data_IF_402651655042
#
_entry.id   IF_402651655042
#
_cell.length_a   1.000
_cell.length_b   1.000
_cell.length_c   1.000
_cell.angle_alpha   90.00
_cell.angle_beta   90.00
_cell.angle_gamma   90.00
#
_symmetry.space_group_name_H-M   'P 1'
#
loop_
_entity.id
_entity.type
_entity.pdbx_description
1 polymer ?
#
# COMPACT_ATOMS: atom_id res chain seq x y z
N UNK A 1 -13.50 -1.29 21.40
CA UNK A 1 -12.10 -0.79 22.10
C UNK A 1 -11.25 -2.35 21.78
N UNK A 2 -11.81 -3.42 21.94
CA UNK A 2 -10.85 -4.58 21.25
C UNK A 2 -10.55 -4.85 19.63
N UNK A 3 -10.83 -3.95 19.10
CA UNK A 3 -10.27 -4.32 17.50
C UNK A 3 -8.77 -3.39 17.66
N UNK A 4 -8.93 -2.52 17.86
CA UNK A 4 -7.74 -1.09 17.81
C UNK A 4 -6.70 -2.42 19.06
N UNK A 5 -6.88 -2.64 19.95
CA UNK A 5 -6.10 -3.51 21.05
C UNK A 5 -5.37 -4.78 20.38
N UNK A 6 -6.63 -5.08 18.93
CA UNK A 6 -5.96 -6.61 18.79
C UNK A 6 -4.93 -6.16 17.56
N UNK A 7 -5.27 -4.71 17.02
CA UNK A 7 -4.58 -4.11 15.30
C UNK A 7 -3.28 -3.87 15.99
N UNK A 8 -2.97 -3.56 17.64
CA UNK A 8 -1.36 -3.33 17.83
C UNK A 8 -0.77 -4.83 18.72
N UNK A 9 -1.89 -5.61 18.46
CA UNK A 9 -1.11 -6.88 19.45
C UNK A 9 -1.11 -7.93 18.28
N UNK A 10 -1.03 -7.50 16.81
CA UNK A 10 -0.72 -8.20 15.56
C UNK A 10 0.86 -8.27 14.89
N UNK A 11 1.23 -9.64 16.13
CA UNK A 11 3.08 -8.51 15.86
C UNK A 11 3.02 -9.27 14.56
N UNK A 12 2.59 -10.00 13.74
CA UNK A 12 3.05 -10.49 12.16
C UNK A 12 2.82 -9.15 11.47
N UNK A 13 1.55 -7.91 11.57
CA UNK A 13 2.01 -6.64 10.98
C UNK A 13 2.48 -5.83 11.57
N UNK A 14 2.79 -5.80 12.52
CA UNK A 14 3.78 -4.79 13.69
C UNK A 14 5.25 -5.06 12.23
N UNK A 15 5.59 -6.27 12.84
CA UNK A 15 7.08 -6.82 11.48
C UNK A 15 6.95 -6.26 9.95
N UNK A 16 5.61 -6.71 9.44
CA UNK A 16 5.61 -6.16 8.45
C UNK A 16 5.16 -4.65 7.99
N UNK A 17 4.86 -3.78 8.68
CA UNK A 17 5.10 -2.26 8.98
C UNK A 17 6.33 -1.96 9.11
N UNK A 18 7.11 -2.48 9.98
CA UNK A 18 8.36 -2.11 10.30
C UNK A 18 9.25 -2.95 9.36
N UNK A 19 9.32 -3.63 8.60
CA UNK A 19 9.78 -4.17 7.78
C UNK A 19 9.78 -3.20 6.45
N UNK A 20 8.58 -2.89 5.83
CA UNK A 20 8.13 -1.74 4.86
C UNK A 20 9.21 -0.60 5.08
N UNK A 21 8.48 -0.03 6.35
CA UNK A 21 9.16 1.13 6.55
C UNK A 21 10.56 1.57 7.03
N UNK A 22 11.67 0.66 7.19
CA UNK A 22 12.81 0.05 7.25
C UNK A 22 13.24 0.01 5.81
N UNK A 23 12.82 -0.51 4.71
CA UNK A 23 12.62 -0.32 2.86
C UNK A 23 12.84 1.01 2.38
N UNK A 24 11.62 1.88 3.00
CA UNK A 24 11.41 3.11 2.35
C UNK A 24 12.44 3.84 3.03
N UNK A 25 13.34 3.76 4.29
CA UNK A 25 13.91 4.33 5.09
C UNK A 25 14.97 4.60 4.58
N UNK A 26 16.02 2.84 3.79
CA UNK A 26 16.62 3.31 3.24
C UNK A 26 16.78 3.62 2.02
N UNK A 27 15.88 3.98 1.20
CA UNK A 27 16.01 4.16 -0.30
C UNK A 27 14.88 5.34 -0.56
N UNK A 28 15.09 6.18 0.49
CA UNK A 28 14.22 7.83 0.38
C UNK A 28 15.06 8.77 -0.10
N UNK A 29 16.20 8.71 -0.01
CA UNK A 29 17.22 9.44 -0.76
C UNK A 29 16.95 9.37 -2.43
N UNK A 30 17.04 8.26 -2.94
CA UNK A 30 16.94 7.81 -4.06
C UNK A 30 15.64 8.08 -4.81
N UNK A 31 14.40 7.71 -3.85
CA UNK A 31 13.10 7.86 -4.45
C UNK A 31 12.93 9.66 -4.48
N UNK A 32 13.67 10.17 -3.64
CA UNK A 32 13.58 11.80 -3.77
C UNK A 32 14.39 12.56 -4.97
N UNK A 33 15.32 11.66 -5.35
CA UNK A 33 15.87 12.00 -6.77
C UNK A 33 15.04 11.68 -7.64
N UNK A 34 14.35 11.14 -8.12
CA UNK A 34 13.49 10.66 -9.32
C UNK A 34 12.41 11.39 -8.90
N UNK A 35 11.68 11.77 -7.93
CA UNK A 35 10.39 12.64 -7.68
C UNK A 35 11.13 14.05 -7.50
N UNK A 36 12.25 14.45 -8.09
CA UNK A 36 12.45 16.41 -7.94
C UNK A 36 13.25 16.22 -8.85
N UNK A 37 13.41 15.51 -10.34
CA UNK A 37 14.34 15.32 -11.15
C UNK A 37 13.45 16.61 -12.29
N UNK A 38 13.93 17.66 -12.38
CA UNK A 38 12.92 18.89 -13.41
C UNK A 38 13.25 18.02 -14.87
N UNK A 39 14.14 17.68 -15.30
CA UNK A 39 14.45 17.24 -16.78
C UNK A 39 13.52 16.42 -17.22
N UNK A 40 12.60 14.93 -16.31
CA UNK A 40 11.76 14.55 -16.66
C UNK A 40 10.45 14.96 -16.89
N UNK A 41 10.35 14.02 -17.85
CA UNK A 41 8.82 14.76 -18.22
C UNK A 41 7.30 13.99 -17.52
N UNK A 42 6.25 14.03 -17.17
CA UNK A 42 5.38 13.16 -16.10
C UNK A 42 5.20 11.75 -16.44
N UNK A 43 5.67 11.36 -17.69
CA UNK A 43 5.03 10.04 -18.32
C UNK A 43 6.32 9.08 -17.74
N UNK A 44 7.78 9.49 -17.95
CA UNK A 44 9.10 9.47 -18.07
C UNK A 44 9.54 9.33 -16.32
N UNK A 45 9.10 10.03 -15.79
CA UNK A 45 8.87 10.48 -13.83
C UNK A 45 8.17 8.77 -13.57
N UNK A 46 6.92 8.73 -14.29
CA UNK A 46 6.36 8.08 -13.95
C UNK A 46 6.75 6.27 -13.72
N UNK A 47 7.05 6.62 -15.09
CA UNK A 47 7.88 4.56 -15.34
C UNK A 47 9.45 4.88 -14.58
N UNK A 48 10.39 4.87 -14.07
CA UNK A 48 10.89 5.39 -13.46
C UNK A 48 11.03 4.98 -11.59
N UNK A 49 9.85 5.66 -11.50
CA UNK A 49 9.34 6.10 -9.79
C UNK A 49 8.70 4.21 -10.19
N UNK A 50 8.02 3.63 -11.15
CA UNK A 50 7.26 2.80 -10.61
C UNK A 50 8.37 1.59 -10.72
N UNK A 51 9.46 1.44 -11.61
CA UNK A 51 10.38 0.82 -11.87
C UNK A 51 11.68 0.51 -10.38
N UNK A 52 11.52 1.94 -9.83
CA UNK A 52 12.77 1.94 -8.65
C UNK A 52 11.41 1.22 -7.33
N UNK A 53 10.19 1.49 -7.36
CA UNK A 53 9.08 0.88 -6.60
C UNK A 53 9.39 -0.75 -6.40
N UNK A 54 9.03 -1.24 -7.74
CA UNK A 54 9.38 -2.70 -7.74
C UNK A 54 10.73 -3.18 -7.81
N UNK A 55 11.53 -2.56 -8.31
CA UNK A 55 13.25 -2.87 -7.95
C UNK A 55 13.09 -3.15 -6.16
N UNK A 56 13.06 -1.88 -5.72
CA UNK A 56 13.28 -1.75 -4.21
C UNK A 56 11.90 -3.44 -3.59
N UNK A 57 11.06 -3.51 -3.64
CA UNK A 57 10.14 -4.52 -3.58
C UNK A 57 10.52 -6.13 -3.76
N UNK A 58 11.64 -6.24 -4.77
CA UNK A 58 11.72 -7.43 -4.87
C UNK A 58 13.11 -7.98 -4.01
N UNK A 59 13.83 -7.02 -4.41
CA UNK A 59 15.34 -6.39 -3.43
C UNK A 59 15.14 -6.96 -2.01
N UNK A 60 14.78 -5.88 -1.25
CA UNK A 60 14.02 -6.54 0.02
C UNK A 60 13.13 -7.38 0.34
N UNK A 61 12.37 -8.08 -0.97
CA UNK A 61 11.35 -8.87 -0.90
C UNK A 61 10.74 -8.83 -0.03
N UNK A 62 9.80 -7.19 -0.15
CA UNK A 62 8.39 -6.78 0.45
C UNK A 62 7.23 -7.61 0.28
N UNK A 63 7.32 -8.23 -1.04
CA UNK A 63 6.12 -8.99 -0.96
C UNK A 63 5.14 -9.40 0.04
N UNK A 64 5.02 -10.63 0.84
CA UNK A 64 4.42 -11.09 1.64
C UNK A 64 4.24 -9.74 2.86
N UNK A 65 4.92 -9.14 3.08
CA UNK A 65 4.74 -7.95 4.33
C UNK A 65 3.54 -6.67 3.05
N UNK A 66 3.86 -6.08 1.99
CA UNK A 66 2.56 -5.78 1.45
C UNK A 66 1.28 -6.60 1.43
N UNK A 67 1.71 -7.80 1.23
CA UNK A 67 0.27 -8.48 0.94
C UNK A 67 -0.71 -8.17 2.85
N UNK A 68 -0.04 -9.20 3.80
CA UNK A 68 -0.01 -8.73 4.87
C UNK A 68 -1.12 -7.06 5.58
N UNK A 69 0.02 -6.21 4.77
CA UNK A 69 -1.10 -4.74 4.65
C UNK A 69 -2.01 -4.93 3.98
N UNK A 70 -2.12 -5.18 3.07
CA UNK A 70 -3.29 -5.34 1.82
C UNK A 70 -4.50 -6.01 2.51
N UNK A 71 -4.12 -7.33 3.03
CA UNK A 71 -5.45 -7.93 3.64
C UNK A 71 -5.85 -7.11 4.66
N UNK A 72 -4.65 -6.30 5.60
CA UNK A 72 -5.44 -5.76 6.61
C UNK A 72 -6.25 -4.84 6.45
N UNK A 73 -6.15 -4.02 5.45
CA UNK A 73 -7.00 -3.08 5.15
C UNK A 73 -8.05 -3.24 4.54
N UNK A 74 -8.21 -4.36 3.68
CA UNK A 74 -9.21 -4.86 3.19
C UNK A 74 -9.95 -5.66 4.86
N UNK A 75 -9.40 -6.10 5.72
CA UNK A 75 -10.51 -6.51 6.85
C UNK A 75 -11.03 -5.08 7.74
N UNK A 76 -10.07 -3.81 7.35
CA UNK A 76 -10.95 -2.23 7.75
C UNK A 76 -12.06 -2.41 7.15
N UNK A 77 -11.86 -2.58 5.68
CA UNK A 77 -13.42 -2.25 4.45
C UNK A 77 -14.44 -2.78 5.13
N UNK A 78 -14.25 -4.33 5.46
CA UNK A 78 -14.98 -5.33 6.06
C UNK A 78 -15.89 -5.09 7.03
N UNK A 79 -14.72 -4.61 8.05
CA UNK A 79 -15.18 -4.35 9.29
C UNK A 79 -16.58 -3.24 9.44
N UNK A 80 -16.19 -2.56 8.45
CA UNK A 80 -17.53 -1.05 8.29
C UNK A 80 -18.09 -1.65 7.99
N UNK A 81 -18.25 -2.32 6.77
CA UNK A 81 -19.46 -2.54 5.78
C UNK A 81 -20.45 -3.46 6.75
N UNK A 82 -19.55 -4.49 7.69
CA UNK A 82 -20.89 -4.65 8.66
C UNK A 82 -21.20 -4.61 9.62
N UNK A 83 -20.71 -3.38 10.50
CA UNK A 83 -20.78 -2.94 11.52
C UNK A 83 -20.28 -3.05 13.13
N UNK A 84 -18.96 -4.00 12.23
CA UNK A 84 -18.22 -4.51 12.98
C UNK A 84 -17.01 -3.61 14.18
N UNK A 85 -17.12 -2.46 13.47
CA UNK A 85 -16.27 -1.27 14.14
C UNK A 85 -17.24 0.23 13.83
N UNK A 86 -16.69 0.90 14.59
CA UNK A 86 -16.81 2.34 14.60
C UNK A 86 -16.15 2.99 12.88
N UNK A 87 -16.87 3.32 12.33
CA UNK A 87 -16.66 3.97 10.87
C UNK A 87 -15.97 5.31 10.93
N UNK A 88 -16.16 5.96 12.08
CA UNK A 88 -15.47 7.07 12.56
C UNK A 88 -14.08 6.59 13.04
N UNK A 89 -14.25 6.44 14.14
CA UNK A 89 -12.84 5.75 14.26
C UNK A 89 -12.00 5.22 13.19
N UNK A 90 -12.57 4.07 12.80
CA UNK A 90 -11.62 3.43 11.49
C UNK A 90 -10.98 4.41 11.17
N UNK A 91 -12.01 5.31 10.00
CA UNK A 91 -11.96 6.19 9.19
C UNK A 91 -10.74 7.15 9.43
N UNK A 92 -10.72 7.52 10.78
CA UNK A 92 -9.63 8.74 11.47
C UNK A 92 -8.00 7.74 11.52
N UNK A 93 -7.96 6.10 12.30
CA UNK A 93 -6.80 5.51 12.04
C UNK A 93 -6.08 4.99 11.20
N UNK A 94 -7.26 4.04 9.93
CA UNK A 94 -6.52 3.93 8.83
C UNK A 94 -6.56 4.47 7.67
N UNK A 95 -7.37 5.63 7.52
CA UNK A 95 -7.77 6.12 5.87
C UNK A 95 -6.23 6.65 5.31
N UNK A 96 -6.44 7.91 5.70
CA UNK A 96 -4.56 7.99 5.87
C UNK A 96 -3.40 7.20 5.07
N UNK A 97 -3.24 6.13 6.18
CA UNK A 97 -2.15 5.28 5.93
C UNK A 97 -2.65 4.49 4.59
N UNK A 98 -3.88 4.38 4.71
CA UNK A 98 -4.25 3.06 3.80
C UNK A 98 -3.81 3.95 2.36
N UNK A 99 -4.37 5.34 2.19
CA UNK A 99 -4.17 5.98 1.36
C UNK A 99 -2.85 6.37 0.53
N UNK A 100 -2.19 6.27 1.90
CA UNK A 100 -0.44 6.78 1.41
C UNK A 100 -0.30 5.27 0.69
N UNK A 101 -0.15 4.12 1.57
CA UNK A 101 0.44 2.85 1.32
C UNK A 101 -0.60 2.60 -0.47
N UNK A 102 -1.44 2.75 -0.40
CA UNK A 102 -1.94 2.25 -1.91
C UNK A 102 -1.59 3.11 -2.58
N UNK A 103 -1.20 4.64 -2.77
CA UNK A 103 -0.63 5.82 -3.51
C UNK A 103 1.40 5.15 -3.60
N UNK A 104 1.41 4.97 -3.17
CA UNK A 104 3.08 4.48 -3.01
C UNK A 104 3.06 3.14 -3.93
N UNK A 105 2.55 1.87 -3.42
CA UNK A 105 2.76 0.86 -3.92
C UNK A 105 1.88 0.05 -5.21
N UNK A 106 1.57 1.51 -5.78
CA UNK A 106 0.40 0.97 -6.63
C UNK A 106 1.04 0.49 -7.85
N UNK A 107 2.60 0.66 -8.35
CA UNK A 107 3.15 -0.46 -8.90
C UNK A 107 2.64 -1.88 -9.29
N UNK A 108 3.28 -2.06 -7.58
CA UNK A 108 3.32 -3.34 -7.36
C UNK A 108 1.45 -3.84 -7.14
N UNK A 109 0.87 -2.86 -6.84
CA UNK A 109 -0.41 -3.49 -6.26
C UNK A 109 -1.01 -3.83 -7.99
N UNK A 110 -0.49 -3.08 -9.17
CA UNK A 110 -1.10 -2.51 -10.61
C UNK A 110 -0.24 -3.77 -11.44
N UNK A 111 0.55 -4.23 -10.94
CA UNK A 111 1.66 -5.66 -11.89
C UNK A 111 0.99 -6.73 -11.27
N UNK A 112 1.09 -7.03 -9.98
CA UNK A 112 0.89 -8.45 -8.85
C UNK A 112 -0.63 -8.52 -9.70
N UNK A 113 -1.27 -8.03 -10.19
CA UNK A 113 -2.95 -8.19 -11.05
C UNK A 113 -2.61 -9.53 -12.02
N UNK A 114 -1.73 -9.65 -12.34
CA UNK A 114 -1.14 -10.62 -13.28
C UNK A 114 -0.71 -11.88 -12.70
N UNK A 115 -0.48 -12.39 -11.74
CA UNK A 115 -0.01 -12.75 -10.89
C UNK A 115 -1.15 -13.74 -9.51
N UNK A 116 -1.99 -12.84 -9.25
CA UNK A 116 -3.33 -13.39 -8.23
C UNK A 116 -4.24 -13.62 -9.10
N UNK A 117 -4.46 -14.98 -8.60
CA UNK A 117 -5.69 -15.90 -8.80
C UNK A 117 -7.20 -15.26 -8.86
N UNK A 118 -7.11 -13.98 -8.06
CA UNK A 118 -7.73 -13.11 -7.60
C UNK A 118 -7.54 -11.67 -8.43
N UNK A 119 -7.96 -11.60 -9.68
CA UNK A 119 -7.46 -10.11 -10.08
C UNK A 119 -8.81 -8.91 -9.55
N UNK A 120 -9.77 -9.17 -9.00
CA UNK A 120 -10.41 -8.28 -8.47
C UNK A 120 -10.30 -7.96 -6.77
N UNK A 121 -9.88 -8.93 -5.73
CA UNK A 121 -9.39 -8.49 -4.68
C UNK A 121 -8.32 -7.29 -4.48
N UNK A 122 -8.41 -6.93 -5.27
CA UNK A 122 -7.27 -5.36 -5.34
C UNK A 122 -7.81 -4.66 -5.33
N UNK A 123 -9.20 -4.29 -6.42
CA UNK A 123 -9.95 -3.31 -6.75
C UNK A 123 -10.95 -2.81 -5.63
N UNK A 124 -10.87 -3.81 -4.61
CA UNK A 124 -12.31 -3.04 -3.21
C UNK A 124 -10.99 -2.23 -2.61
N UNK A 125 -9.69 -2.61 -2.26
CA UNK A 125 -8.99 -2.04 -1.39
C UNK A 125 -8.89 -0.52 -2.29
N UNK A 126 -8.23 -0.40 -3.23
CA UNK A 126 -7.07 1.03 -4.06
C UNK A 126 -8.52 1.73 -4.73
N UNK A 127 -9.53 0.87 -4.88
CA UNK A 127 -10.84 2.00 -5.10
C UNK A 127 -11.35 2.57 -4.11
N UNK A 128 -11.36 2.32 -2.50
CA UNK A 128 -11.82 2.55 -1.43
C UNK A 128 -10.83 3.64 -0.88
N UNK A 129 -9.67 3.45 -1.17
CA UNK A 129 -8.34 4.37 -0.81
C UNK A 129 -7.84 5.26 -1.47
N UNK A 130 -8.31 4.95 -2.84
CA UNK A 130 -7.65 5.72 -3.41
C UNK A 130 -8.51 5.76 -4.91
N UNK A 131 -9.56 6.35 -5.12
CA UNK A 131 -10.67 5.94 -5.89
C UNK A 131 -10.01 6.28 -7.48
N UNK A 132 -9.38 7.73 -7.50
CA UNK A 132 -8.57 8.12 -8.34
C UNK A 132 -7.75 7.29 -9.05
N UNK A 133 -6.93 6.17 -8.55
CA UNK A 133 -6.25 5.62 -9.22
C UNK A 133 -6.94 4.33 -10.08
N UNK A 134 -5.98 4.84 -11.23
CA UNK A 134 -5.98 3.77 -12.89
C UNK A 134 -4.95 2.68 -12.64
N UNK A 135 -5.03 1.82 -13.04
CA UNK A 135 -3.88 0.86 -13.24
C UNK A 135 -4.34 0.76 -14.99
N UNK A 136 -3.55 1.74 -15.74
CA UNK A 136 -3.79 2.06 -17.24
C UNK A 136 -2.62 1.24 -17.82
N UNK A 137 -3.13 -0.16 -18.44
CA UNK A 137 -2.48 -0.90 -19.40
C UNK A 137 -1.88 -0.55 -20.70
#
# INVERSE_FOLDING_TARGET
>A
MAFVERYHGNSMLVDARLKITQSMANRTAQLNEILQDPSLKAKDLQAKYDNEILTLIAEDKLNGALEQLFTFYEQIILCRELDLCEEKVAGQFFDTDAQGFVNTYYPYICNVRKEWHNPEQYKKVTQFYSPKLSCEF
#
